data_IF_789427661954
#
_entry.id   IF_789427661954
#
_cell.length_a   1.000
_cell.length_b   1.000
_cell.length_c   1.000
_cell.angle_alpha   90.00
_cell.angle_beta   90.00
_cell.angle_gamma   90.00
#
_symmetry.space_group_name_H-M   'P 1'
#
loop_
_entity.id
_entity.type
_entity.pdbx_description
1 polymer ?
#
# COMPACT_ATOMS: atom_id res chain seq x y z
N UNK A 1 10.09 10.57 30.55
CA UNK A 1 11.15 10.52 31.34
C UNK A 1 10.78 9.31 32.70
N UNK A 2 11.44 8.34 32.06
CA UNK A 2 11.77 6.97 32.89
C UNK A 2 12.70 6.42 32.40
N UNK A 3 13.84 6.83 33.08
CA UNK A 3 14.33 5.65 34.20
C UNK A 3 15.36 4.68 33.93
N UNK A 4 16.44 4.93 33.64
CA UNK A 4 17.79 4.98 33.10
C UNK A 4 18.36 3.87 34.65
N UNK A 5 17.63 3.34 34.67
CA UNK A 5 18.04 1.82 35.57
C UNK A 5 18.16 0.62 35.24
N UNK A 6 19.06 0.60 34.81
CA UNK A 6 19.59 -1.20 34.18
C UNK A 6 21.42 -1.18 33.97
N UNK A 7 22.27 -0.04 34.02
CA UNK A 7 23.63 -0.68 33.56
C UNK A 7 24.76 -0.37 35.80
N UNK A 8 23.95 -1.34 36.63
CA UNK A 8 24.67 -1.54 37.70
C UNK A 8 24.95 -3.08 38.19
N UNK A 9 24.13 -3.57 37.52
CA UNK A 9 24.74 -5.52 37.58
C UNK A 9 25.67 -5.84 36.78
N UNK A 10 27.38 -5.21 36.76
CA UNK A 10 28.25 -5.62 35.80
C UNK A 10 29.47 -6.20 36.58
N UNK A 11 29.59 -5.49 37.56
CA UNK A 11 31.13 -5.23 38.46
C UNK A 11 31.47 -5.63 39.71
N UNK A 12 30.63 -6.90 39.86
CA UNK A 12 31.09 -7.38 41.27
C UNK A 12 31.22 -8.96 41.34
N UNK A 13 31.86 -9.23 40.06
CA UNK A 13 32.45 -10.97 39.31
C UNK A 13 33.25 -11.34 39.29
N UNK A 14 34.00 -10.53 39.82
CA UNK A 14 35.48 -10.75 39.60
C UNK A 14 36.91 -9.94 41.21
N UNK A 15 36.30 -10.87 42.34
CA UNK A 15 37.57 -10.67 42.93
C UNK A 15 37.34 -12.01 44.33
N UNK A 16 37.63 -13.47 43.98
CA UNK A 16 37.45 -14.10 45.05
C UNK A 16 37.73 -15.57 44.29
N UNK A 17 38.86 -15.50 44.10
CA UNK A 17 39.56 -16.88 43.82
C UNK A 17 41.10 -16.99 44.36
N UNK A 18 40.72 -17.22 45.47
CA UNK A 18 42.17 -17.95 46.39
C UNK A 18 42.46 -19.04 45.84
N UNK A 19 43.59 -19.10 45.30
CA UNK A 19 44.51 -20.44 44.49
C UNK A 19 44.10 -21.21 45.98
N UNK A 20 43.58 -22.46 45.80
CA UNK A 20 43.92 -23.15 46.74
C UNK A 20 44.52 -24.64 45.83
N UNK A 21 45.94 -24.10 45.42
CA UNK A 21 46.65 -25.31 45.34
C UNK A 21 46.66 -26.67 45.98
N UNK A 22 45.42 -27.69 45.57
CA UNK A 22 45.24 -29.44 45.70
C UNK A 22 46.82 -29.46 45.06
N UNK A 23 47.49 -29.39 45.76
CA UNK A 23 48.50 -31.13 45.35
C UNK A 23 47.45 -32.03 44.84
N UNK A 24 47.74 -32.17 43.82
CA UNK A 24 47.25 -33.15 42.69
C UNK A 24 48.11 -34.65 42.99
N UNK A 25 47.20 -35.90 43.92
CA UNK A 25 47.38 -36.65 43.55
C UNK A 25 46.91 -37.88 42.74
N UNK A 26 47.15 -37.66 41.36
CA UNK A 26 46.79 -37.95 40.60
C UNK A 26 48.19 -38.36 39.30
N UNK A 27 49.07 -38.96 40.21
CA UNK A 27 50.02 -40.39 39.76
C UNK A 27 49.81 -41.85 40.54
N UNK A 28 48.61 -42.19 39.68
CA UNK A 28 48.23 -43.51 39.86
C UNK A 28 47.04 -44.61 38.74
N UNK A 29 47.40 -43.21 38.05
CA UNK A 29 46.46 -45.02 37.10
C UNK A 29 47.10 -44.12 35.89
N UNK A 30 47.81 -44.42 35.11
CA UNK A 30 48.31 -44.33 33.34
C UNK A 30 47.14 -44.12 32.31
N UNK A 31 47.13 -42.77 32.47
CA UNK A 31 46.20 -42.53 31.06
C UNK A 31 47.43 -42.39 30.68
N UNK A 32 47.18 -42.74 29.41
CA UNK A 32 48.52 -42.77 28.10
C UNK A 32 48.19 -41.13 27.98
N UNK A 33 49.05 -40.21 27.44
CA UNK A 33 49.00 -39.06 26.49
C UNK A 33 48.42 -39.08 25.44
N UNK A 34 48.42 -40.53 24.59
CA UNK A 34 47.56 -40.37 23.63
C UNK A 34 46.04 -40.61 23.67
N UNK A 35 45.36 -41.00 24.79
CA UNK A 35 43.59 -40.60 25.20
C UNK A 35 43.59 -39.11 25.27
N UNK A 36 44.40 -38.32 26.11
CA UNK A 36 43.66 -36.51 26.30
C UNK A 36 44.10 -36.19 25.05
N UNK A 37 44.49 -36.98 23.87
CA UNK A 37 44.83 -35.90 22.32
C UNK A 37 43.72 -35.90 21.89
N UNK A 38 42.59 -37.13 21.77
CA UNK A 38 41.46 -38.11 21.10
C UNK A 38 40.51 -36.74 21.28
N UNK A 39 40.29 -36.61 22.80
CA UNK A 39 39.01 -36.57 23.41
C UNK A 39 39.25 -34.37 23.23
N UNK A 40 40.39 -34.23 23.01
CA UNK A 40 40.47 -32.36 22.64
C UNK A 40 39.75 -32.18 21.25
N UNK A 41 40.70 -33.17 20.72
CA UNK A 41 40.49 -33.36 18.85
C UNK A 41 39.00 -33.50 18.73
N UNK A 42 38.33 -34.32 19.38
CA UNK A 42 36.36 -34.33 19.19
C UNK A 42 36.13 -32.91 20.03
N UNK A 43 36.13 -32.82 20.55
CA UNK A 43 35.45 -31.11 21.12
C UNK A 43 35.46 -30.27 19.75
N UNK A 44 37.26 -30.32 19.25
CA UNK A 44 37.23 -29.63 18.62
C UNK A 44 36.65 -29.36 17.29
N UNK A 45 36.26 -30.42 16.53
CA UNK A 45 35.71 -30.90 15.76
C UNK A 45 34.00 -30.53 16.08
N UNK A 46 33.72 -31.14 17.33
CA UNK A 46 32.25 -30.37 17.29
C UNK A 46 32.28 -29.08 17.54
N UNK A 47 32.63 -28.50 18.02
CA UNK A 47 33.05 -26.59 18.35
C UNK A 47 32.74 -25.79 16.66
N UNK A 48 33.84 -26.34 15.85
CA UNK A 48 33.90 -26.39 14.46
C UNK A 48 32.68 -26.56 13.44
N UNK A 49 32.34 -27.62 13.81
CA UNK A 49 31.10 -28.14 12.87
C UNK A 49 30.05 -27.00 13.45
N UNK A 50 29.21 -26.79 15.00
CA UNK A 50 28.26 -26.26 15.09
C UNK A 50 28.98 -24.64 14.81
N UNK A 51 30.14 -24.37 14.83
CA UNK A 51 30.38 -22.85 14.42
C UNK A 51 29.78 -22.39 12.52
N UNK A 52 30.17 -23.65 11.61
CA UNK A 52 29.70 -23.23 10.35
C UNK A 52 28.31 -23.23 10.16
N UNK A 53 27.69 -24.49 11.30
CA UNK A 53 26.33 -24.39 11.17
C UNK A 53 25.41 -23.32 11.80
N UNK A 54 25.96 -22.31 12.12
CA UNK A 54 25.69 -21.23 12.92
C UNK A 54 25.61 -20.07 11.83
N UNK A 55 27.29 -20.14 11.49
CA UNK A 55 27.13 -18.98 10.39
C UNK A 55 26.53 -19.33 8.85
N UNK A 56 26.04 -20.65 8.33
CA UNK A 56 25.20 -20.99 7.63
C UNK A 56 23.96 -20.73 7.76
N UNK A 57 23.65 -20.59 9.31
CA UNK A 57 22.06 -20.06 9.29
C UNK A 57 21.87 -19.02 9.28
N UNK A 58 23.00 -18.06 9.62
CA UNK A 58 22.89 -16.81 9.76
C UNK A 58 22.81 -15.66 8.65
N UNK A 59 23.92 -16.51 7.35
CA UNK A 59 23.86 -15.81 6.68
C UNK A 59 22.23 -16.13 5.61
N UNK A 60 21.26 -17.31 5.88
CA UNK A 60 20.29 -17.35 5.35
C UNK A 60 18.73 -16.70 6.03
N UNK A 61 19.39 -16.40 7.41
CA UNK A 61 18.27 -14.88 7.89
C UNK A 61 18.77 -13.90 7.33
N UNK A 62 19.79 -13.48 7.09
CA UNK A 62 19.99 -12.16 6.64
C UNK A 62 19.21 -12.04 4.99
N UNK A 63 19.92 -12.99 4.51
CA UNK A 63 19.40 -13.41 2.82
C UNK A 63 17.57 -13.33 3.08
N UNK A 64 16.88 -14.11 4.14
CA UNK A 64 15.20 -14.05 4.44
C UNK A 64 15.02 -12.61 4.71
N UNK A 65 15.89 -11.67 5.40
CA UNK A 65 15.54 -10.38 5.94
C UNK A 65 15.42 -9.45 4.38
N UNK A 66 16.58 -9.55 3.60
CA UNK A 66 16.82 -8.67 2.60
C UNK A 66 15.58 -8.67 1.41
N UNK A 67 15.05 -10.41 1.38
CA UNK A 67 14.00 -10.54 0.68
C UNK A 67 13.15 -9.79 1.12
N UNK A 68 12.71 -9.97 2.40
CA UNK A 68 11.20 -9.74 2.90
C UNK A 68 11.14 -7.94 2.80
N UNK A 69 12.28 -7.17 2.96
CA UNK A 69 12.58 -5.58 2.14
C UNK A 69 12.53 -5.48 0.99
N UNK A 70 12.71 -6.13 -0.10
CA UNK A 70 12.87 -6.10 -1.53
C UNK A 70 11.26 -6.38 -2.00
N UNK A 71 10.65 -7.08 -1.43
CA UNK A 71 9.29 -7.32 -1.87
C UNK A 71 8.04 -6.46 -1.23
N UNK A 72 8.54 -5.39 -0.36
CA UNK A 72 7.60 -4.43 -0.01
C UNK A 72 7.26 -3.23 -0.87
N UNK A 73 7.52 -3.13 -2.33
CA UNK A 73 7.25 -1.76 -2.83
C UNK A 73 6.07 -1.21 -4.16
N UNK A 74 5.20 -1.97 -3.94
CA UNK A 74 3.99 -1.84 -4.94
C UNK A 74 2.74 -1.58 -4.03
N UNK A 75 2.57 -1.10 -3.72
CA UNK A 75 0.91 -0.65 -3.55
C UNK A 75 0.11 -0.65 -4.36
N UNK A 76 -0.46 -1.19 -5.35
CA UNK A 76 -1.39 -1.61 -6.11
C UNK A 76 -2.70 -0.99 -5.58
N UNK A 77 -3.20 0.14 -6.15
CA UNK A 77 -4.91 0.80 -6.21
C UNK A 77 -5.68 -0.49 -6.43
N UNK A 78 -6.49 -0.45 -5.18
CA UNK A 78 -7.71 -1.26 -5.70
C UNK A 78 -9.23 -0.45 -5.95
N UNK A 79 -9.54 -0.58 -7.13
CA UNK A 79 -10.87 -0.22 -7.90
C UNK A 79 -12.09 -0.35 -7.24
N UNK A 80 -11.90 -1.81 -6.22
CA UNK A 80 -13.13 -2.14 -5.55
C UNK A 80 -13.53 -0.97 -4.92
N UNK A 81 -12.27 -0.26 -3.99
CA UNK A 81 -12.99 0.97 -3.37
C UNK A 81 -13.01 2.50 -4.13
N UNK A 82 -12.75 2.42 -5.56
CA UNK A 82 -13.23 3.26 -6.51
C UNK A 82 -14.17 3.50 -6.72
N UNK A 83 -15.15 2.73 -6.53
CA UNK A 83 -16.70 2.14 -6.92
C UNK A 83 -17.65 2.74 -5.86
N UNK A 84 -18.69 3.52 -6.66
CA UNK A 84 -19.53 4.31 -5.70
C UNK A 84 -20.40 3.39 -5.26
N UNK A 85 -20.44 3.39 -3.59
CA UNK A 85 -21.69 2.03 -2.92
C UNK A 85 -23.26 2.52 -3.52
N UNK A 86 -24.05 1.74 -3.06
CA UNK A 86 -25.26 1.67 -3.10
C UNK A 86 -26.13 2.70 -2.88
N UNK A 87 -25.60 2.92 -1.03
CA UNK A 87 -26.02 4.00 -0.29
C UNK A 87 -25.94 5.07 -0.58
N UNK A 88 -24.86 5.76 -1.41
CA UNK A 88 -24.53 6.96 -1.77
C UNK A 88 -25.39 7.11 -3.12
N UNK A 89 -26.27 6.74 -3.80
CA UNK A 89 -26.60 6.70 -4.92
C UNK A 89 -28.72 6.94 -4.48
N UNK A 90 -28.73 6.84 -3.10
CA UNK A 90 -30.04 6.94 -2.28
C UNK A 90 -31.06 7.68 -3.31
N UNK A 91 -30.82 9.04 -3.76
CA UNK A 91 -31.82 9.92 -3.95
C UNK A 91 -32.10 10.05 -5.38
N UNK A 92 -32.54 8.83 -6.48
CA UNK A 92 -32.57 9.03 -8.19
C UNK A 92 -33.46 8.17 -8.66
N UNK A 93 -35.00 8.65 -9.24
CA UNK A 93 -35.33 8.01 -9.91
C UNK A 93 -35.17 8.32 -11.34
N UNK A 94 -34.32 8.26 -11.88
CA UNK A 94 -32.72 8.21 -13.30
C UNK A 94 -34.31 9.17 -14.13
N UNK A 95 -33.76 10.40 -14.60
CA UNK A 95 -34.34 10.43 -15.93
C UNK A 95 -34.66 10.21 -17.07
N UNK A 96 -35.35 9.34 -17.69
CA UNK A 96 -35.71 8.29 -18.45
C UNK A 96 -34.59 8.03 -19.35
N UNK A 97 -34.03 9.11 -20.28
CA UNK A 97 -33.56 9.18 -21.27
C UNK A 97 -32.22 8.90 -21.64
N UNK A 98 -31.28 8.96 -20.56
CA UNK A 98 -30.08 8.70 -19.93
C UNK A 98 -30.45 7.07 -19.31
N UNK A 99 -30.90 6.54 -18.69
CA UNK A 99 -31.45 4.65 -17.81
C UNK A 99 -30.83 4.11 -19.20
N UNK A 100 -29.78 3.28 -18.94
CA UNK A 100 -28.92 2.31 -19.87
C UNK A 100 -28.69 2.52 -21.09
N UNK A 101 -27.92 4.21 -21.29
CA UNK A 101 -28.00 4.86 -23.05
C UNK A 101 -26.41 5.42 -22.73
N UNK A 102 -26.05 5.38 -21.74
CA UNK A 102 -24.28 5.68 -21.91
C UNK A 102 -23.50 4.89 -21.82
N UNK A 103 -22.35 5.02 -22.82
CA UNK A 103 -21.16 4.00 -23.20
C UNK A 103 -19.98 4.85 -22.26
N UNK A 104 -19.10 3.65 -21.70
CA UNK A 104 -18.07 4.69 -21.43
C UNK A 104 -17.36 4.81 -22.69
N UNK A 105 -16.83 6.05 -22.59
CA UNK A 105 -15.56 6.57 -24.38
C UNK A 105 -13.87 6.42 -23.70
N UNK A 106 -13.29 7.31 -23.90
CA UNK A 106 -11.91 7.02 -23.79
C UNK A 106 -11.49 7.81 -22.23
N UNK A 107 -10.56 7.30 -21.60
CA UNK A 107 -9.90 7.84 -20.38
C UNK A 107 -8.45 8.20 -20.84
N UNK A 108 -8.30 9.36 -20.01
CA UNK A 108 -6.98 10.07 -20.36
C UNK A 108 -6.68 10.86 -19.59
N UNK A 109 -5.80 11.76 -19.38
CA UNK A 109 -4.73 12.19 -18.40
C UNK A 109 -4.57 11.73 -16.97
N UNK A 110 -4.12 10.53 -16.65
CA UNK A 110 -3.82 9.87 -15.73
C UNK A 110 -2.09 9.70 -16.37
N UNK A 111 -1.11 10.63 -15.90
CA UNK A 111 0.08 10.71 -16.06
C UNK A 111 0.62 9.50 -15.15
N UNK A 112 0.87 8.28 -15.53
CA UNK A 112 1.67 7.07 -15.01
C UNK A 112 2.45 7.66 -13.69
N UNK A 113 2.19 7.20 -12.69
CA UNK A 113 3.09 7.83 -11.45
C UNK A 113 2.84 9.10 -11.12
N UNK A 114 1.69 9.53 -10.29
CA UNK A 114 1.85 10.71 -9.18
C UNK A 114 2.85 10.80 -7.99
N UNK A 115 4.03 10.78 -8.22
CA UNK A 115 4.59 11.05 -7.48
C UNK A 115 4.58 12.31 -6.05
N UNK A 116 3.99 11.57 -5.12
CA UNK A 116 3.85 12.48 -3.59
C UNK A 116 4.86 12.63 -3.01
N UNK A 117 5.69 13.18 -2.63
CA UNK A 117 6.22 13.61 -1.68
C UNK A 117 5.65 13.74 -0.35
N UNK A 118 6.07 12.68 0.70
CA UNK A 118 5.63 12.51 1.76
C UNK A 118 6.52 14.13 2.76
N UNK A 119 6.04 13.96 3.98
CA UNK A 119 6.76 15.10 5.01
C UNK A 119 8.32 14.36 5.21
N UNK A 120 8.55 13.14 5.52
CA UNK A 120 9.56 12.60 5.36
C UNK A 120 10.46 12.68 4.65
N UNK A 121 10.31 13.77 3.28
CA UNK A 121 10.90 13.53 1.92
C UNK A 121 11.07 12.20 1.30
N UNK A 122 10.07 10.93 1.63
CA UNK A 122 9.86 9.97 0.59
C UNK A 122 8.94 10.57 -0.32
N UNK A 123 9.53 10.03 -1.45
CA UNK A 123 8.83 10.34 -2.70
C UNK A 123 8.09 9.13 -2.60
N UNK A 124 6.52 8.78 -2.33
CA UNK A 124 5.97 7.31 -2.91
C UNK A 124 5.35 7.42 -3.98
N UNK A 125 5.02 6.59 -4.92
CA UNK A 125 4.40 6.39 -6.36
C UNK A 125 3.76 5.61 -6.07
N UNK A 126 2.42 6.34 -6.54
CA UNK A 126 0.82 5.53 -7.18
C UNK A 126 1.00 4.98 -8.73
N UNK A 127 0.88 3.81 -9.10
CA UNK A 127 0.72 3.36 -9.93
C UNK A 127 -0.69 3.53 -10.52
N UNK A 128 -1.39 4.72 -10.88
CA UNK A 128 -2.76 4.72 -10.96
C UNK A 128 -2.97 4.83 -12.91
N UNK A 129 -3.83 3.88 -13.41
CA UNK A 129 -4.25 3.46 -14.81
C UNK A 129 -4.68 4.20 -15.50
N UNK A 130 -5.42 4.58 -16.79
CA UNK A 130 -6.62 5.15 -17.07
C UNK A 130 -7.51 3.59 -17.44
N UNK A 131 -7.41 2.69 -16.97
CA UNK A 131 -8.01 1.42 -17.45
C UNK A 131 -9.04 1.13 -15.66
N UNK A 132 -8.11 1.65 -14.70
CA UNK A 132 -8.49 1.73 -13.42
C UNK A 132 -9.81 3.05 -12.79
N UNK A 133 -9.72 3.91 -13.53
CA UNK A 133 -10.31 5.09 -13.51
C UNK A 133 -11.47 4.36 -14.66
N UNK A 134 -11.49 3.77 -16.16
CA UNK A 134 -12.36 3.12 -16.85
C UNK A 134 -13.42 2.28 -16.22
N UNK A 135 -12.56 1.20 -15.40
CA UNK A 135 -13.41 0.49 -14.65
C UNK A 135 -14.13 0.67 -13.73
N UNK A 136 -13.67 1.89 -12.50
CA UNK A 136 -14.52 2.33 -11.52
C UNK A 136 -15.77 3.24 -12.70
N UNK A 137 -15.55 3.88 -13.33
CA UNK A 137 -16.09 4.64 -13.75
C UNK A 137 -17.64 3.96 -14.53
N UNK A 138 -16.89 2.60 -15.12
CA UNK A 138 -18.06 1.79 -15.85
C UNK A 138 -18.98 1.17 -14.54
N UNK A 139 -18.36 0.57 -14.03
CA UNK A 139 -19.19 0.03 -12.56
C UNK A 139 -20.22 1.02 -11.94
N UNK A 140 -19.24 1.73 -11.41
CA UNK A 140 -21.01 2.74 -10.94
C UNK A 140 -21.86 3.53 -11.63
N UNK A 141 -21.04 3.61 -13.10
CA UNK A 141 -22.41 3.89 -14.20
C UNK A 141 -23.67 2.40 -13.94
N UNK A 142 -23.18 1.27 -13.91
CA UNK A 142 -23.87 0.13 -13.81
C UNK A 142 -24.37 0.07 -12.58
N UNK A 143 -23.52 0.46 -11.51
CA UNK A 143 -24.84 0.21 -10.61
C UNK A 143 -25.61 1.67 -10.26
N UNK A 144 -25.75 2.51 -11.09
CA UNK A 144 -26.01 3.70 -11.08
C UNK A 144 -27.62 3.29 -12.56
N UNK A 145 -27.46 2.03 -13.02
CA UNK A 145 -28.46 1.84 -14.01
C UNK A 145 -28.35 2.72 -15.38
N UNK A 146 -27.68 3.44 -15.54
CA UNK A 146 -26.94 4.44 -16.41
C UNK A 146 -26.26 3.84 -17.63
N UNK A 147 -25.70 2.53 -18.00
CA UNK A 147 -24.61 2.27 -18.08
C UNK A 147 -25.46 1.23 -19.46
N UNK A 148 -25.23 1.84 -20.24
CA UNK A 148 -26.20 0.96 -22.03
C UNK A 148 -25.47 0.10 -22.47
N UNK A 149 -25.81 -0.51 -23.60
CA UNK A 149 -25.06 -1.54 -24.16
C UNK A 149 -24.27 -0.54 -25.39
N UNK A 150 -23.19 -0.99 -25.26
CA UNK A 150 -21.71 0.17 -26.07
C UNK A 150 -22.49 -0.02 -27.32
N UNK A 151 -23.33 -0.75 -27.91
CA UNK A 151 -23.63 -0.81 -29.37
C UNK A 151 -24.88 0.07 -29.25
N UNK A 152 -25.73 0.48 -28.51
CA UNK A 152 -27.45 0.86 -28.46
C UNK A 152 -27.27 2.12 -28.29
N UNK A 153 -26.21 2.58 -27.13
CA UNK A 153 -25.55 3.63 -26.31
C UNK A 153 -25.75 4.76 -27.12
N UNK A 154 -27.04 5.74 -26.92
CA UNK A 154 -27.06 6.87 -27.48
C UNK A 154 -26.41 8.45 -27.27
N UNK A 155 -25.14 7.83 -25.94
CA UNK A 155 -24.44 8.85 -25.54
C UNK A 155 -23.19 8.40 -24.55
N UNK A 156 -21.99 8.67 -25.35
CA UNK A 156 -20.70 8.58 -24.81
C UNK A 156 -19.90 9.36 -23.78
N UNK A 157 -19.78 8.85 -22.83
CA UNK A 157 -19.47 9.34 -21.34
C UNK A 157 -17.35 9.49 -21.61
N UNK A 158 -16.83 10.30 -21.66
CA UNK A 158 -15.03 10.40 -21.59
C UNK A 158 -14.98 11.06 -20.61
N UNK A 159 -13.72 11.08 -19.93
CA UNK A 159 -12.60 11.22 -19.14
C UNK A 159 -11.54 11.49 -19.21
N UNK A 160 -11.23 13.06 -18.94
CA UNK A 160 -10.24 13.52 -18.55
C UNK A 160 -9.53 13.54 -17.17
N UNK A 161 -8.50 13.17 -16.34
CA UNK A 161 -8.14 13.27 -15.62
C UNK A 161 -6.73 14.32 -14.93
N UNK A 162 -7.07 15.72 -15.18
CA UNK A 162 -6.30 17.06 -14.98
C UNK A 162 -5.63 16.74 -13.98
N UNK A 163 -6.15 16.53 -13.10
CA UNK A 163 -4.92 16.53 -11.35
C UNK A 163 -5.55 15.17 -10.69
N UNK A 164 -4.34 15.38 -9.72
CA UNK A 164 -4.52 14.47 -8.02
C UNK A 164 -3.46 15.08 -7.29
N UNK A 165 -3.95 15.85 -6.70
CA UNK A 165 -3.09 16.87 -5.93
C UNK A 165 -3.35 16.44 -4.33
N UNK A 166 -2.17 16.81 -3.60
CA UNK A 166 -2.27 16.19 -1.99
C UNK A 166 -2.11 17.83 -1.85
N UNK A 167 -3.10 17.80 -0.45
CA UNK A 167 -2.68 18.55 0.38
C UNK A 167 -1.50 18.28 1.65
N UNK A 168 -0.45 19.47 1.53
CA UNK A 168 1.08 19.07 2.18
C UNK A 168 0.96 19.32 3.86
N UNK A 169 -0.55 19.81 4.42
CA UNK A 169 -0.48 18.99 5.91
C UNK A 169 -0.56 18.52 6.23
N UNK A 170 0.28 18.16 7.36
CA UNK A 170 0.76 16.84 8.18
C UNK A 170 0.58 16.10 8.65
N UNK A 171 -0.71 16.35 9.40
CA UNK A 171 -1.91 15.59 10.00
C UNK A 171 -2.71 14.72 9.44
N UNK A 172 -3.32 15.38 8.43
CA UNK A 172 -4.32 15.03 7.84
C UNK A 172 -3.60 14.88 5.88
N UNK A 173 -3.61 13.98 5.41
CA UNK A 173 -3.98 13.06 4.38
C UNK A 173 -5.26 13.84 3.76
N UNK A 174 -5.16 14.70 2.95
CA UNK A 174 -6.01 15.49 1.93
C UNK A 174 -5.94 15.16 0.55
N UNK A 175 -6.70 14.74 -0.31
CA UNK A 175 -6.66 14.21 -1.50
C UNK A 175 -7.42 14.92 -2.33
N UNK A 176 -6.70 15.98 -3.46
CA UNK A 176 -8.38 16.60 -4.17
C UNK A 176 -7.49 15.82 -5.80
N UNK A 177 -9.01 15.37 -6.34
CA UNK A 177 -9.07 15.11 -7.43
C UNK A 177 -9.74 15.80 -8.34
N UNK A 178 -9.59 16.13 -9.48
CA UNK A 178 -10.01 17.46 -10.84
C UNK A 178 -10.02 16.04 -11.91
N UNK A 179 -11.27 16.13 -12.45
CA UNK A 179 -11.59 15.02 -13.47
C UNK A 179 -12.86 16.02 -14.59
N UNK A 180 -12.03 16.18 -15.81
CA UNK A 180 -13.24 16.77 -16.75
C UNK A 180 -14.01 15.23 -17.41
N UNK A 181 -15.18 15.57 -17.42
CA UNK A 181 -16.31 14.91 -17.99
C UNK A 181 -16.93 15.51 -19.40
N UNK A 182 -16.98 14.73 -20.03
CA UNK A 182 -17.53 15.01 -21.40
C UNK A 182 -18.68 14.33 -22.27
N UNK A 183 -19.88 14.23 -22.43
CA UNK A 183 -21.13 13.77 -22.28
C UNK A 183 -21.24 13.82 -23.43
N UNK A 184 -21.18 13.27 -24.80
CA UNK A 184 -21.42 13.67 -26.59
C UNK A 184 -22.93 12.43 -26.84
N UNK A 185 -23.58 13.05 -27.15
CA UNK A 185 -24.78 12.21 -27.98
C UNK A 185 -23.92 11.97 -29.69
N UNK A 186 -24.33 10.34 -29.43
CA UNK A 186 -23.84 9.43 -30.34
C UNK A 186 -24.54 10.03 -31.99
N UNK A 187 -25.39 10.42 -32.28
CA UNK A 187 -26.28 10.70 -33.53
C UNK A 187 -26.03 11.43 -34.01
N UNK A 188 -25.41 13.04 -33.49
CA UNK A 188 -25.23 14.68 -34.15
C UNK A 188 -24.01 14.74 -33.37
N UNK A 189 -23.34 13.94 -32.79
CA UNK A 189 -21.55 14.25 -32.12
C UNK A 189 -22.29 15.64 -31.41
N UNK A 190 -23.28 16.07 -30.79
CA UNK A 190 -23.54 17.39 -29.95
C UNK A 190 -22.35 16.62 -28.55
N UNK A 191 -22.19 17.89 -27.77
CA UNK A 191 -21.24 18.10 -26.59
C UNK A 191 -22.85 18.35 -25.86
N UNK A 192 -23.23 17.39 -25.08
CA UNK A 192 -24.41 17.76 -23.81
C UNK A 192 -23.98 18.37 -22.47
N UNK A 193 -22.85 17.66 -22.26
CA UNK A 193 -21.89 17.94 -21.13
C UNK A 193 -21.23 18.28 -21.22
N UNK A 194 -20.26 19.18 -20.58
CA UNK A 194 -18.54 19.05 -20.17
C UNK A 194 -18.86 20.27 -18.90
N UNK A 195 -18.08 19.16 -17.86
CA UNK A 195 -17.94 20.02 -16.84
C UNK A 195 -16.50 19.46 -15.93
N UNK A 196 -15.92 20.51 -15.27
CA UNK A 196 -14.47 19.69 -14.75
C UNK A 196 -15.11 19.65 -13.03
N UNK A 197 -15.46 18.59 -12.45
CA UNK A 197 -15.39 18.47 -11.54
C UNK A 197 -14.24 18.01 -10.42
N UNK A 198 -14.32 18.68 -9.09
CA UNK A 198 -12.80 18.07 -8.26
C UNK A 198 -14.05 18.06 -6.90
N UNK A 199 -13.06 16.82 -6.22
CA UNK A 199 -13.26 16.23 -5.27
C UNK A 199 -12.35 15.78 -4.20
N UNK A 200 -12.58 16.36 -2.69
CA UNK A 200 -11.06 16.08 -1.60
C UNK A 200 -11.54 15.21 -0.95
N UNK A 201 -11.13 14.14 -0.69
CA UNK A 201 -11.39 13.37 0.45
C UNK A 201 -9.83 13.21 1.14
N UNK A 202 -10.41 12.97 3.11
CA UNK A 202 -8.94 12.84 3.01
C UNK A 202 -9.33 11.15 3.93
N UNK A 203 -7.56 10.78 4.39
CA UNK A 203 -7.14 9.84 4.84
C UNK A 203 -7.94 9.22 6.13
N UNK A 204 -8.78 7.84 6.35
CA UNK A 204 -8.95 7.41 7.26
C UNK A 204 -7.71 7.59 8.70
N UNK A 205 -8.14 7.83 9.85
CA UNK A 205 -7.29 7.33 11.01
C UNK A 205 -6.96 6.33 11.19
N UNK A 206 -7.62 4.77 10.98
CA UNK A 206 -7.52 3.59 11.23
C UNK A 206 -6.29 3.00 9.96
N UNK A 207 -6.02 3.56 8.86
CA UNK A 207 -4.72 2.88 8.47
C UNK A 207 -3.33 3.55 9.19
N UNK A 208 -3.31 2.63 10.06
CA UNK A 208 -1.64 2.21 10.56
C UNK A 208 -0.76 3.25 9.85
N UNK A 209 -0.58 3.07 8.49
CA UNK A 209 0.75 3.27 7.34
C UNK A 209 -0.11 4.35 6.99
N UNK A 210 0.89 5.36 6.69
CA UNK A 210 1.00 6.49 5.89
C UNK A 210 0.81 6.34 4.14
N UNK A 211 1.64 4.95 3.52
CA UNK A 211 1.22 4.22 2.41
C UNK A 211 -0.53 4.72 1.93
N UNK A 212 -1.06 3.39 3.06
CA UNK A 212 -2.34 3.19 2.96
C UNK A 212 -3.85 4.21 3.28
N UNK A 213 -2.91 5.52 4.33
CA UNK A 213 -4.00 6.93 4.27
C UNK A 213 -4.10 7.40 2.84
N UNK A 214 -2.62 7.80 2.26
CA UNK A 214 -2.71 8.40 0.85
C UNK A 214 -3.89 7.71 -0.33
N UNK A 215 -3.19 6.81 -0.28
CA UNK A 215 -4.12 5.82 -1.54
C UNK A 215 -5.32 5.36 -0.79
N UNK A 216 -6.05 5.27 0.50
CA UNK A 216 -7.57 5.41 0.53
C UNK A 216 -8.20 6.85 -0.24
N UNK A 217 -7.03 7.93 0.69
CA UNK A 217 -7.67 9.11 0.43
C UNK A 217 -7.74 9.32 -1.31
N UNK A 218 -6.74 8.93 -2.36
CA UNK A 218 -6.81 8.86 -3.53
C UNK A 218 -7.68 8.42 -4.18
N UNK A 219 -8.33 6.53 -3.68
CA UNK A 219 -9.65 6.65 -3.94
C UNK A 219 -11.30 6.41 -3.53
N UNK A 220 -10.76 7.08 -2.32
CA UNK A 220 -12.48 8.14 -2.23
C UNK A 220 -12.20 9.02 -2.76
N UNK A 221 -11.74 10.20 -3.12
CA UNK A 221 -11.35 11.19 -3.99
C UNK A 221 -11.93 10.91 -4.88
N UNK A 222 -11.93 9.93 -6.13
CA UNK A 222 -12.02 9.35 -7.31
C UNK A 222 -13.02 9.04 -6.93
N UNK A 223 -13.92 8.45 -5.81
CA UNK A 223 -14.98 7.51 -6.03
C UNK A 223 -16.29 8.75 -5.54
N UNK A 224 -15.96 9.98 -4.92
CA UNK A 224 -16.66 10.96 -4.30
C UNK A 224 -16.94 11.86 -5.79
N UNK A 225 -15.81 11.77 -6.48
CA UNK A 225 -15.59 12.81 -7.91
C UNK A 225 -16.51 11.86 -8.93
N UNK A 226 -16.33 10.73 -9.41
CA UNK A 226 -17.75 9.98 -9.81
C UNK A 226 -19.11 9.94 -9.23
N UNK A 227 -19.18 10.06 -8.00
CA UNK A 227 -20.81 10.31 -7.18
C UNK A 227 -20.99 11.97 -7.89
N UNK A 228 -20.17 12.82 -7.48
CA UNK A 228 -20.61 13.98 -8.03
C UNK A 228 -20.94 13.99 -9.48
N UNK A 229 -19.98 13.39 -10.36
CA UNK A 229 -20.52 13.38 -11.84
C UNK A 229 -22.00 12.58 -11.82
N UNK A 230 -22.50 11.29 -11.73
CA UNK A 230 -23.69 10.46 -11.39
C UNK A 230 -24.68 11.30 -10.96
N UNK A 231 -24.63 12.00 -9.78
CA UNK A 231 -25.68 13.52 -9.78
C UNK A 231 -26.20 14.20 -10.32
N UNK A 232 -25.03 14.50 -11.60
CA UNK A 232 -25.20 16.11 -12.52
C UNK A 232 -25.82 15.39 -13.45
N UNK A 233 -25.58 13.84 -13.98
CA UNK A 233 -26.37 13.35 -15.12
C UNK A 233 -27.36 12.89 -14.69
N UNK A 234 -28.37 12.59 -13.23
CA UNK A 234 -29.55 12.78 -12.96
C UNK A 234 -30.03 14.34 -13.07
N UNK A 235 -29.33 14.83 -12.54
CA UNK A 235 -30.16 16.28 -12.81
C UNK A 235 -30.20 16.81 -14.42
N UNK A 236 -29.39 16.46 -15.52
CA UNK A 236 -29.84 16.48 -16.64
C UNK A 236 -30.53 16.60 -16.62
N UNK A 237 -31.63 17.74 -17.54
CA UNK A 237 -32.83 18.06 -17.98
C UNK A 237 -32.39 17.95 -19.97
N UNK A 238 -32.43 17.06 -20.45
CA UNK A 238 -32.02 16.78 -21.85
C UNK A 238 -33.54 16.52 -22.44
#
# INVERSE_FOLDING_TARGET
>A
MKGLEASEKVGQFTQNWTIRTRKSNYLKKGITYQQFSYECFLLFIIIFANSVVYIMNLRLIVFISFVIILSGCASTLRTNHMIVSKQDIIKYNAPSILTTNIMVGNISGVKEASSFLTQSGSIIYFDIKDANIKQALTESLKKAKLLGNDRKSQYILSANVISIDRDREVIVSSVRTTIEYKLIRVSDKKEILREIIFFVSEGKLDAVLALHRVRSSIERSIAGNISKLINRLYDLRI
#
